data_IF_829385423105
#
_entry.id   IF_829385423105
#
_cell.length_a   1.000
_cell.length_b   1.000
_cell.length_c   1.000
_cell.angle_alpha   90.00
_cell.angle_beta   90.00
_cell.angle_gamma   90.00
#
_symmetry.space_group_name_H-M   'P 1'
#
loop_
_entity.id
_entity.type
_entity.pdbx_description
1 polymer ?
#
# COMPACT_ATOMS: atom_id res chain seq x y z
N UNK A 1 -15.50 1.35 19.49
CA UNK A 1 -15.56 2.65 18.62
C UNK A 1 -15.25 3.84 19.82
N UNK A 2 -14.04 5.12 18.97
CA UNK A 2 -13.78 5.88 20.07
C UNK A 2 -14.90 6.86 19.97
N UNK A 3 -14.99 7.26 21.58
CA UNK A 3 -15.86 8.08 21.13
C UNK A 3 -15.81 9.43 21.27
N UNK A 4 -16.65 10.36 20.35
CA UNK A 4 -16.03 12.23 20.49
C UNK A 4 -15.69 12.23 21.78
N UNK A 5 -16.35 12.04 22.81
CA UNK A 5 -15.66 12.67 24.37
C UNK A 5 -14.47 12.22 24.72
N UNK A 6 -13.83 10.66 23.96
CA UNK A 6 -12.29 10.59 24.00
C UNK A 6 -11.58 11.67 22.99
N UNK A 7 -11.78 11.73 22.27
CA UNK A 7 -11.29 11.84 20.73
C UNK A 7 -10.92 13.62 21.34
N UNK A 8 -11.78 14.69 22.08
CA UNK A 8 -11.56 15.71 22.65
C UNK A 8 -10.38 15.96 23.69
N UNK A 9 -10.46 14.65 24.44
CA UNK A 9 -9.15 14.38 25.59
C UNK A 9 -7.65 14.09 24.83
N UNK A 10 -7.60 13.53 23.79
CA UNK A 10 -6.63 13.44 23.23
C UNK A 10 -6.06 14.29 22.40
N UNK A 11 -6.43 15.51 21.62
CA UNK A 11 -6.64 16.71 20.78
C UNK A 11 -5.67 17.43 21.84
N UNK A 12 -4.44 18.26 21.30
CA UNK A 12 -3.98 19.28 22.18
C UNK A 12 -4.60 20.08 21.96
N UNK A 13 -4.43 21.08 22.99
CA UNK A 13 -4.91 22.69 22.87
C UNK A 13 -4.25 23.36 21.93
N UNK A 14 -3.27 23.16 21.08
CA UNK A 14 -2.36 24.16 20.22
C UNK A 14 -2.97 23.74 18.83
N UNK A 15 -4.01 22.91 18.32
CA UNK A 15 -4.08 22.74 17.25
C UNK A 15 -5.18 24.57 17.13
N UNK A 16 -4.88 24.85 16.63
CA UNK A 16 -5.93 26.41 15.48
C UNK A 16 -7.32 25.98 15.07
N UNK A 17 -7.72 24.69 14.78
CA UNK A 17 -8.98 24.58 14.14
C UNK A 17 -9.61 23.14 14.65
N UNK A 18 -9.34 23.23 16.49
CA UNK A 18 -9.80 21.77 16.96
C UNK A 18 -11.09 21.17 16.78
N UNK A 19 -12.20 22.35 16.52
CA UNK A 19 -13.57 21.65 16.08
C UNK A 19 -13.97 21.22 14.72
N UNK A 20 -12.96 21.63 13.62
CA UNK A 20 -13.14 20.95 12.41
C UNK A 20 -11.98 19.55 12.25
N UNK A 21 -11.34 19.87 13.37
CA UNK A 21 -10.06 18.16 13.25
C UNK A 21 -10.69 17.39 13.40
N UNK A 22 -11.52 17.72 14.92
CA UNK A 22 -12.82 16.75 15.60
C UNK A 22 -13.52 16.54 14.66
N UNK A 23 -14.41 17.04 13.80
CA UNK A 23 -15.33 16.54 13.18
C UNK A 23 -14.86 15.99 12.08
N UNK A 24 -13.71 16.21 11.32
CA UNK A 24 -13.33 15.27 10.32
C UNK A 24 -13.00 14.02 10.61
N UNK A 25 -12.33 13.77 11.74
CA UNK A 25 -11.48 12.62 12.46
C UNK A 25 -12.40 11.69 12.68
N UNK A 26 -13.59 12.44 13.16
CA UNK A 26 -15.35 11.68 13.97
C UNK A 26 -15.46 11.19 12.44
N UNK A 27 -16.14 11.48 11.13
CA UNK A 27 -16.24 11.39 9.78
C UNK A 27 -15.45 10.50 9.90
N UNK A 28 -14.68 10.29 9.81
CA UNK A 28 -13.04 9.60 9.37
C UNK A 28 -13.76 8.01 9.63
N UNK A 29 -13.22 8.09 11.38
CA UNK A 29 -13.77 7.11 12.16
C UNK A 29 -15.04 6.04 11.85
N UNK A 30 -16.11 6.80 11.90
CA UNK A 30 -17.71 6.48 11.32
C UNK A 30 -17.73 5.54 9.93
N UNK A 31 -16.62 5.88 8.98
CA UNK A 31 -16.33 5.79 7.61
C UNK A 31 -15.40 4.35 7.64
N UNK A 32 -14.62 4.36 7.97
CA UNK A 32 -13.21 3.78 8.16
C UNK A 32 -12.89 2.77 9.53
N UNK A 33 -13.38 2.19 10.04
CA UNK A 33 -13.62 1.50 11.21
C UNK A 33 -12.42 0.73 11.96
N UNK A 34 -11.32 0.41 11.10
CA UNK A 34 -9.68 -0.38 11.34
C UNK A 34 -8.46 1.52 11.80
N UNK A 35 -9.17 2.59 11.33
CA UNK A 35 -8.32 3.50 11.54
C UNK A 35 -8.53 3.89 13.37
N UNK A 36 -7.56 4.27 14.28
CA UNK A 36 -7.71 4.97 15.36
C UNK A 36 -6.99 6.02 15.19
N UNK A 37 -7.15 6.94 16.09
CA UNK A 37 -6.67 8.36 16.37
C UNK A 37 -5.26 8.43 17.95
N UNK A 38 -4.60 8.30 17.47
CA UNK A 38 -3.59 8.22 18.73
C UNK A 38 -2.85 9.45 18.15
N UNK A 39 -1.86 9.82 19.60
CA UNK A 39 -1.51 11.08 20.18
C UNK A 39 0.31 10.49 20.38
N UNK A 40 0.90 10.94 18.79
CA UNK A 40 2.10 10.35 19.31
C UNK A 40 3.32 11.53 18.97
N UNK A 41 4.83 11.59 19.33
CA UNK A 41 5.71 12.20 19.09
C UNK A 41 6.05 11.77 17.51
N UNK A 42 6.01 12.81 16.69
CA UNK A 42 6.23 13.38 15.27
C UNK A 42 7.75 14.13 15.35
N UNK A 43 8.84 13.23 14.30
CA UNK A 43 10.51 14.26 14.31
C UNK A 43 10.12 14.78 12.93
N UNK A 44 10.31 16.11 12.60
CA UNK A 44 9.91 16.65 11.39
C UNK A 44 11.36 16.52 11.09
N UNK A 45 11.74 16.88 9.34
CA UNK A 45 13.30 16.69 8.67
C UNK A 45 14.15 17.90 9.60
N UNK A 46 13.63 18.84 9.93
CA UNK A 46 14.51 19.68 10.45
C UNK A 46 15.20 19.00 12.17
N UNK A 47 14.70 17.81 12.42
CA UNK A 47 15.22 17.44 13.73
C UNK A 47 13.95 17.87 14.45
N UNK A 48 13.20 18.87 14.35
CA UNK A 48 12.62 18.80 15.97
C UNK A 48 11.19 18.28 15.81
N UNK A 49 11.15 17.97 17.19
CA UNK A 49 9.69 16.48 17.40
C UNK A 49 8.82 17.69 18.19
N UNK A 50 7.79 16.73 17.85
CA UNK A 50 6.23 17.44 18.50
C UNK A 50 5.42 16.28 18.56
N UNK A 51 4.63 16.47 19.77
CA UNK A 51 3.28 15.52 19.73
C UNK A 51 2.02 16.30 18.89
N UNK A 52 1.84 14.70 18.16
CA UNK A 52 0.45 14.87 17.06
C UNK A 52 -0.41 13.90 17.07
N UNK A 53 -1.39 14.48 16.85
CA UNK A 53 -2.70 13.40 16.49
C UNK A 53 -2.59 13.09 15.01
N UNK A 54 -2.22 11.37 15.29
CA UNK A 54 -2.37 10.52 13.78
C UNK A 54 -3.49 9.64 13.89
N UNK A 55 -4.16 9.46 12.74
CA UNK A 55 -5.02 8.57 12.26
C UNK A 55 -4.01 7.18 11.81
N UNK A 56 -4.23 6.42 12.58
CA UNK A 56 -3.18 5.35 12.20
C UNK A 56 -4.12 3.75 12.55
N UNK A 57 -3.82 2.81 10.81
CA UNK A 57 -4.64 1.33 10.98
C UNK A 57 -4.54 1.38 10.07
N UNK A 58 -5.86 0.15 9.39
CA UNK A 58 -5.49 -0.23 8.01
C UNK A 58 -6.90 0.75 6.73
N UNK A 59 -6.80 0.54 5.88
CA UNK A 59 -7.30 1.39 4.49
C UNK A 59 -8.08 -0.51 4.15
N UNK A 60 -8.98 -0.99 3.35
CA UNK A 60 -9.25 -1.44 2.63
C UNK A 60 -9.28 -1.41 1.34
N UNK A 61 -8.50 -2.02 0.45
CA UNK A 61 -8.58 -1.80 -0.94
C UNK A 61 -8.79 -3.30 -1.64
N UNK A 62 -8.98 -3.42 -3.19
CA UNK A 62 -9.27 -4.34 -4.03
C UNK A 62 -8.20 -4.29 -5.24
N UNK A 63 -7.31 -4.99 -5.25
CA UNK A 63 -6.35 -5.44 -6.30
C UNK A 63 -6.49 -6.64 -7.29
N UNK A 64 -6.51 -6.90 -8.58
CA UNK A 64 -6.71 -7.65 -9.07
C UNK A 64 -7.91 -9.04 -7.83
N UNK A 65 -8.97 -8.22 -8.05
CA UNK A 65 -10.06 -8.71 -7.09
C UNK A 65 -9.96 -9.46 -5.66
N UNK A 66 -8.84 -8.75 -5.20
CA UNK A 66 -8.41 -9.59 -3.88
C UNK A 66 -8.55 -8.50 -3.04
N UNK A 67 -9.19 -8.64 -1.61
CA UNK A 67 -9.37 -7.24 -0.55
C UNK A 67 -7.68 -7.49 -0.06
N UNK A 68 -7.22 -6.27 0.47
CA UNK A 68 -6.14 -6.15 0.96
C UNK A 68 -6.13 -5.10 2.00
N UNK A 69 -5.31 -5.34 3.00
CA UNK A 69 -5.48 -3.85 4.37
C UNK A 69 -4.00 -3.52 4.28
N UNK A 70 -4.31 -2.30 3.73
CA UNK A 70 -3.27 -1.38 3.56
C UNK A 70 -2.33 -0.39 4.67
N UNK A 71 -1.51 -0.70 5.47
CA UNK A 71 -1.26 -0.06 6.80
C UNK A 71 -0.83 1.33 6.63
N UNK A 72 -1.47 2.47 6.94
CA UNK A 72 -1.19 4.04 6.78
C UNK A 72 -1.39 4.58 7.97
N UNK A 73 -0.56 5.68 8.36
CA UNK A 73 -0.74 6.78 8.92
C UNK A 73 -0.87 8.16 8.81
N UNK A 74 -2.04 8.68 8.84
CA UNK A 74 -2.15 10.01 8.67
C UNK A 74 -1.86 11.03 9.88
N UNK A 75 -1.00 11.97 9.74
CA UNK A 75 -0.81 13.08 10.88
C UNK A 75 -0.74 14.28 10.37
N UNK A 76 -1.40 14.75 11.62
CA UNK A 76 -2.67 16.17 11.39
C UNK A 76 -1.13 17.08 11.91
N UNK A 77 -0.95 18.09 11.59
CA UNK A 77 -0.18 19.25 12.35
C UNK A 77 -1.31 20.13 13.03
N UNK A 78 -0.33 21.28 13.67
CA UNK A 78 -1.31 21.99 14.81
C UNK A 78 -2.32 23.06 13.58
N UNK A 79 -1.81 23.36 12.68
CA UNK A 79 -1.96 23.93 11.73
C UNK A 79 -3.41 23.49 10.78
N UNK A 80 -3.49 22.17 11.18
CA UNK A 80 -4.57 21.36 10.38
C UNK A 80 -6.44 21.62 10.60
N UNK A 81 -6.62 22.32 9.12
CA UNK A 81 -6.86 21.74 7.90
C UNK A 81 -5.90 22.67 6.93
N UNK A 82 -5.68 24.02 7.43
CA UNK A 82 -5.47 25.02 6.59
C UNK A 82 -3.50 24.15 5.85
N UNK A 83 -2.99 23.19 6.59
CA UNK A 83 -1.99 22.48 6.23
C UNK A 83 -2.49 20.97 5.62
N UNK A 84 -2.19 20.20 4.79
CA UNK A 84 -2.15 18.92 4.14
C UNK A 84 -1.80 18.22 5.59
N UNK A 85 -2.61 16.60 5.77
CA UNK A 85 -1.83 15.79 6.56
C UNK A 85 -0.78 14.93 6.23
N UNK A 86 0.35 14.84 6.68
CA UNK A 86 1.48 14.35 6.68
C UNK A 86 1.31 12.88 6.63
N UNK A 87 0.74 11.68 4.68
CA UNK A 87 0.66 10.64 5.00
C UNK A 87 1.85 9.53 4.73
N UNK A 88 1.94 8.26 5.68
CA UNK A 88 3.18 7.31 5.64
C UNK A 88 1.86 5.77 5.16
N UNK A 89 3.23 5.10 4.80
CA UNK A 89 2.51 3.90 5.18
C UNK A 89 3.24 3.36 6.07
N UNK A 90 2.66 1.96 6.87
CA UNK A 90 3.10 1.77 8.12
C UNK A 90 3.26 -0.01 8.11
N UNK A 91 4.59 -0.44 6.80
CA UNK A 91 4.38 -1.93 6.81
C UNK A 91 4.45 -2.61 8.09
N UNK A 92 4.15 -3.76 8.11
CA UNK A 92 4.51 -4.87 9.49
C UNK A 92 6.23 -5.07 8.80
N UNK A 93 6.73 -5.93 9.80
CA UNK A 93 7.74 -6.89 9.33
C UNK A 93 8.09 -7.55 8.33
N UNK A 94 6.97 -8.09 7.71
CA UNK A 94 6.92 -8.62 7.01
C UNK A 94 6.36 -8.37 5.19
N UNK A 95 6.51 -6.55 5.41
CA UNK A 95 5.82 -6.17 4.08
C UNK A 95 7.45 -5.60 3.68
N UNK A 96 7.43 -5.10 2.57
CA UNK A 96 8.57 -3.92 1.89
C UNK A 96 7.00 -3.27 1.42
N UNK A 97 7.98 -1.86 1.60
CA UNK A 97 7.17 -0.58 0.25
C UNK A 97 8.06 -0.74 -1.04
N UNK A 98 6.79 -0.92 -1.90
CA UNK A 98 6.96 -0.91 -3.47
C UNK A 98 6.34 0.72 -3.97
N UNK A 99 7.97 1.38 -3.75
CA UNK A 99 7.83 2.70 -4.41
C UNK A 99 7.73 3.35 -5.77
N UNK A 100 6.90 4.07 -5.85
CA UNK A 100 6.17 4.82 -7.43
C UNK A 100 6.62 6.26 -7.29
N UNK A 101 5.78 6.68 -8.48
CA UNK A 101 5.30 8.49 -8.74
C UNK A 101 4.85 8.93 -7.09
N UNK A 102 4.21 8.06 -6.41
CA UNK A 102 3.14 8.99 -5.15
C UNK A 102 3.91 7.83 -4.04
N UNK A 103 4.59 7.80 -3.90
CA UNK A 103 5.46 7.03 -2.54
C UNK A 103 7.10 7.05 -2.58
N UNK A 104 7.53 7.17 -1.94
CA UNK A 104 8.91 7.24 -1.56
C UNK A 104 9.27 5.72 -1.26
N UNK A 105 10.66 5.88 -0.83
CA UNK A 105 11.33 4.49 0.02
C UNK A 105 10.66 4.73 1.71
N UNK A 106 11.16 5.75 1.70
CA UNK A 106 10.51 5.60 3.04
C UNK A 106 9.10 5.57 3.72
N UNK A 107 8.17 5.49 2.29
CA UNK A 107 6.76 5.15 2.98
C UNK A 107 5.99 6.44 2.76
N UNK A 108 6.71 7.63 2.45
CA UNK A 108 5.47 9.15 2.40
C UNK A 108 4.74 9.21 1.69
N UNK A 109 3.71 8.99 1.50
CA UNK A 109 2.86 9.18 0.29
C UNK A 109 2.50 10.59 -0.28
N UNK A 110 2.69 11.25 -1.63
CA UNK A 110 3.47 12.11 -1.97
C UNK A 110 2.63 12.22 -3.14
N UNK A 111 0.84 12.45 -3.12
CA UNK A 111 0.04 12.27 -4.44
C UNK A 111 -0.30 13.73 -4.26
N UNK A 112 -1.15 14.32 -5.77
CA UNK A 112 -1.65 15.90 -6.31
C UNK A 112 -2.36 16.17 -5.45
N UNK A 113 -3.59 15.70 -4.48
CA UNK A 113 -4.45 15.81 -3.55
C UNK A 113 -3.52 16.64 -2.54
N UNK A 114 -2.63 15.83 -1.72
CA UNK A 114 -1.66 16.50 -1.17
C UNK A 114 -1.25 17.43 -1.16
N UNK A 115 -0.64 18.10 -2.66
CA UNK A 115 0.54 18.97 -3.01
C UNK A 115 -0.64 19.82 -3.14
N UNK A 116 -1.89 19.77 -3.88
CA UNK A 116 -3.14 21.18 -3.61
C UNK A 116 -3.85 20.97 -2.76
N UNK A 117 -3.71 20.96 -1.50
CA UNK A 117 -4.03 20.48 -1.01
C UNK A 117 -4.94 22.15 -0.22
N UNK A 118 -6.18 22.02 -0.60
CA UNK A 118 -7.43 23.43 -0.04
C UNK A 118 -7.88 23.21 1.13
N UNK A 119 -7.91 24.03 2.24
CA UNK A 119 -8.75 23.69 4.14
C UNK A 119 -10.28 23.75 3.02
N UNK A 120 -11.19 24.43 2.50
CA UNK A 120 -12.27 24.71 2.34
C UNK A 120 -12.84 23.47 1.02
N UNK A 121 -12.24 22.88 0.31
CA UNK A 121 -11.79 22.17 -0.63
C UNK A 121 -11.40 20.60 -0.60
N UNK A 122 -10.53 20.41 0.13
CA UNK A 122 -9.96 19.22 0.38
C UNK A 122 -10.51 18.62 2.02
N UNK A 123 -11.00 17.16 2.00
CA UNK A 123 -11.21 16.74 3.71
C UNK A 123 -10.28 15.34 3.83
N UNK A 124 -10.40 14.67 4.75
CA UNK A 124 -9.48 13.62 5.21
C UNK A 124 -10.24 12.00 4.56
N UNK A 125 -11.70 12.20 4.44
CA UNK A 125 -12.09 11.08 3.91
C UNK A 125 -12.28 11.05 2.08
N UNK A 126 -12.32 12.04 1.91
CA UNK A 126 -12.28 12.26 0.48
C UNK A 126 -10.55 11.97 -0.09
N UNK A 127 -9.43 12.01 0.80
CA UNK A 127 -8.10 12.03 0.80
C UNK A 127 -8.00 10.44 0.97
N UNK A 128 -8.65 9.73 1.82
CA UNK A 128 -8.68 7.91 2.02
C UNK A 128 -9.15 7.60 0.73
N UNK A 129 -9.76 8.04 0.26
CA UNK A 129 -10.62 7.46 -0.77
C UNK A 129 -10.14 7.48 -1.88
N UNK A 130 -8.73 8.57 -2.09
CA UNK A 130 -7.87 8.36 -3.48
C UNK A 130 -7.06 7.78 -3.03
N UNK A 131 -6.49 7.54 -1.67
CA UNK A 131 -5.75 6.52 -1.36
C UNK A 131 -6.05 5.23 -2.29
N UNK A 132 -7.39 4.62 -1.43
CA UNK A 132 -7.94 3.97 -1.63
C UNK A 132 -7.94 3.21 -3.39
N UNK A 133 -7.99 4.34 -4.21
CA UNK A 133 -8.28 4.03 -5.62
C UNK A 133 -6.85 4.23 -6.44
N UNK A 134 -5.78 4.61 -5.45
CA UNK A 134 -4.41 4.59 -6.25
C UNK A 134 -3.98 3.29 -5.99
N UNK A 135 -4.01 2.83 -4.23
CA UNK A 135 -3.33 1.47 -4.08
C UNK A 135 -4.68 0.18 -4.86
N UNK A 136 -5.61 0.47 -5.26
CA UNK A 136 -6.37 -0.46 -6.43
C UNK A 136 -5.66 -0.78 -7.66
N UNK A 137 -4.85 0.50 -8.18
CA UNK A 137 -4.48 0.16 -9.46
C UNK A 137 -2.77 -0.32 -8.90
N UNK A 138 -2.05 0.17 -8.31
CA UNK A 138 -0.79 -0.55 -7.54
C UNK A 138 -0.41 -0.62 -6.54
N UNK A 139 -0.31 -1.77 -5.83
CA UNK A 139 -0.30 -1.79 -4.39
C UNK A 139 1.08 -1.19 -4.20
N UNK A 140 0.59 -1.01 -2.55
CA UNK A 140 2.23 0.02 -2.19
C UNK A 140 2.79 -0.64 -1.22
N UNK A 141 2.95 -1.62 -0.99
CA UNK A 141 3.33 -2.79 -0.58
C UNK A 141 2.92 -4.27 -0.67
N UNK A 142 4.25 -5.08 -0.58
CA UNK A 142 4.43 -6.47 -0.91
C UNK A 142 5.00 -7.15 0.02
N UNK A 143 4.50 -8.57 0.33
CA UNK A 143 5.32 -9.29 1.16
C UNK A 143 6.36 -9.89 1.01
N UNK A 144 7.52 -9.55 2.12
CA UNK A 144 8.80 -10.27 2.13
C UNK A 144 8.37 -11.64 1.45
N UNK A 145 9.50 -12.17 1.01
CA UNK A 145 9.24 -13.57 -0.24
C UNK A 145 10.51 -13.78 1.11
N UNK A 146 10.37 -15.03 2.33
CA UNK A 146 11.73 -15.52 2.66
C UNK A 146 12.50 -16.27 2.08
N UNK A 147 13.65 -15.76 2.02
CA UNK A 147 14.35 -16.50 1.13
C UNK A 147 14.05 -17.99 1.84
N UNK A 148 13.46 -19.14 1.18
CA UNK A 148 13.91 -20.52 1.42
C UNK A 148 15.67 -21.13 1.82
N UNK A 149 15.49 -21.05 2.78
CA UNK A 149 17.55 -20.87 3.26
C UNK A 149 17.50 -22.72 2.39
N UNK A 150 18.90 -22.49 1.60
CA UNK A 150 18.94 -23.29 0.48
C UNK A 150 19.12 -24.19 0.86
N UNK A 151 18.07 -25.03 0.73
CA UNK A 151 17.88 -26.42 0.35
C UNK A 151 17.98 -26.84 -1.15
N UNK A 152 19.13 -27.79 -1.79
CA UNK A 152 18.94 -27.51 -3.21
C UNK A 152 18.12 -27.97 -3.90
N UNK A 153 17.97 -27.57 -5.15
CA UNK A 153 17.51 -27.93 -6.30
C UNK A 153 15.63 -28.69 -6.53
N UNK A 154 15.67 -28.44 -8.34
CA UNK A 154 14.45 -28.41 -9.16
C UNK A 154 13.28 -27.58 -8.97
N UNK A 155 12.85 -26.92 -9.57
CA UNK A 155 12.44 -26.56 -10.91
C UNK A 155 12.63 -25.80 -11.58
N UNK A 156 12.70 -25.44 -12.81
CA UNK A 156 12.76 -24.78 -13.96
C UNK A 156 10.95 -24.72 -14.36
N UNK A 157 11.15 -23.39 -14.44
CA UNK A 157 9.48 -23.19 -15.38
C UNK A 157 10.18 -22.08 -16.01
N UNK A 158 10.34 -21.89 -17.59
CA UNK A 158 10.64 -21.38 -18.58
C UNK A 158 9.28 -21.38 -19.45
N UNK A 159 8.50 -20.38 -19.02
CA UNK A 159 7.81 -20.21 -20.47
C UNK A 159 7.79 -18.85 -21.47
N UNK A 160 8.46 -19.57 -22.70
CA UNK A 160 7.94 -18.55 -23.92
C UNK A 160 8.07 -19.37 -25.26
N UNK A 161 6.73 -19.24 -25.27
CA UNK A 161 6.16 -19.48 -26.81
C UNK A 161 6.83 -19.47 -28.08
N UNK A 162 6.34 -20.47 -29.05
CA UNK A 162 5.52 -20.71 -30.23
C UNK A 162 6.74 -19.93 -31.52
N UNK A 163 7.24 -20.37 -32.51
CA UNK A 163 6.91 -19.73 -33.49
C UNK A 163 7.82 -21.02 -34.73
N UNK A 164 7.23 -21.04 -35.93
CA UNK A 164 7.39 -21.82 -36.64
C UNK A 164 7.08 -22.97 -37.30
N UNK A 165 6.08 -23.60 -37.71
CA UNK A 165 5.77 -24.34 -38.72
C UNK A 165 6.60 -24.57 -40.19
N UNK A 166 7.06 -25.02 -40.44
CA UNK A 166 7.70 -25.39 -42.10
C UNK A 166 7.41 -26.74 -42.55
N UNK A 167 6.64 -26.80 -43.30
CA UNK A 167 6.82 -28.16 -44.60
C UNK A 167 8.23 -27.65 -45.19
N UNK A 168 8.91 -29.00 -45.39
CA UNK A 168 9.30 -29.76 -46.46
C UNK A 168 9.47 -31.07 -46.48
N UNK A 169 9.39 -31.64 -48.05
CA UNK A 169 9.53 -33.26 -48.10
C UNK A 169 10.68 -33.54 -48.94
N UNK A 170 10.74 -34.93 -49.13
CA UNK A 170 12.23 -35.58 -50.12
C UNK A 170 13.26 -35.79 -49.26
N UNK A 171 14.20 -36.70 -49.73
CA UNK A 171 13.93 -38.08 -49.69
C UNK A 171 14.90 -38.97 -49.17
N UNK A 172 14.55 -40.05 -49.43
CA UNK A 172 15.58 -41.55 -49.70
C UNK A 172 15.63 -42.57 -48.17
N UNK A 173 15.12 -43.89 -48.77
CA UNK A 173 15.05 -45.44 -48.10
C UNK A 173 16.23 -45.44 -48.01
N UNK A 174 17.19 -47.29 -47.95
CA UNK A 174 15.80 -48.16 -47.16
C UNK A 174 16.30 -49.14 -46.55
N UNK A 175 15.08 -50.01 -45.77
CA UNK A 175 15.79 -51.37 -45.35
C UNK A 175 16.53 -51.97 -44.60
N UNK A 176 16.45 -52.58 -43.21
CA UNK A 176 16.94 -53.91 -43.31
C UNK A 176 16.42 -54.79 -41.58
N UNK A 177 15.20 -55.54 -42.05
CA UNK A 177 14.61 -56.42 -41.28
C UNK A 177 16.13 -57.53 -40.14
N UNK A 178 15.76 -57.18 -38.89
CA UNK A 178 16.52 -58.56 -37.97
C UNK A 178 15.50 -59.05 -37.30
N UNK A 179 14.50 -60.34 -37.31
CA UNK A 179 14.33 -60.98 -36.72
C UNK A 179 14.41 -61.60 -34.96
N UNK A 180 13.48 -62.69 -34.56
CA UNK A 180 13.86 -62.62 -33.51
C UNK A 180 14.59 -63.08 -32.49
N UNK A 181 14.55 -63.26 -30.90
CA UNK A 181 13.14 -64.42 -30.91
C UNK A 181 12.97 -63.81 -28.85
N UNK A 182 11.76 -64.90 -28.46
CA UNK A 182 11.13 -64.56 -27.01
C UNK A 182 12.04 -66.09 -26.92
N UNK A 183 11.98 -65.60 -25.26
CA UNK A 183 12.15 -67.03 -24.34
C UNK A 183 11.56 -66.48 -23.06
#
# INVERSE_FOLDING_TARGET
MTSVRGLRRILPKTYDHKREVLTEISTVLSRHQYLKPVLEKFVFNDGKAKMLIALTGTIEVIYDGKRYNIPVSLWLKESYPRTAPICYLKPTSEMVIVPNKHINSSGEIMMPYLDEWRHTQCDLHTLIQVMMVMFSEVPPLRMRLYPEDSGSAYQNCSVEEISHVMLDREDNFPFSEHNETVC
#
